data_IF_759405050861
#
_entry.id   IF_759405050861
#
_cell.length_a   1.000
_cell.length_b   1.000
_cell.length_c   1.000
_cell.angle_alpha   90.00
_cell.angle_beta   90.00
_cell.angle_gamma   90.00
#
_symmetry.space_group_name_H-M   'P 1'
#
loop_
_entity.id
_entity.type
_entity.pdbx_description
1 polymer ?
#
# COMPACT_ATOMS: atom_id res chain seq x y z
N UNK A 1 2.59 -24.12 -7.43
CA UNK A 1 3.81 -24.00 -7.18
C UNK A 1 3.84 -22.91 -6.26
N UNK A 2 4.70 -22.35 -5.82
CA UNK A 2 4.40 -21.21 -4.65
C UNK A 2 4.84 -19.88 -5.97
N UNK A 3 4.43 -19.11 -6.17
CA UNK A 3 4.33 -18.26 -7.34
C UNK A 3 5.85 -17.36 -7.07
N UNK A 4 6.50 -16.90 -8.44
CA UNK A 4 7.69 -16.06 -8.19
C UNK A 4 7.58 -14.81 -8.10
N UNK A 5 7.30 -14.03 -7.11
CA UNK A 5 7.36 -12.23 -6.98
C UNK A 5 8.39 -11.64 -7.38
N UNK A 6 8.24 -10.94 -8.91
CA UNK A 6 9.31 -10.12 -9.73
C UNK A 6 9.42 -8.66 -9.44
N UNK A 7 10.17 -7.52 -9.22
CA UNK A 7 9.94 -6.57 -9.05
C UNK A 7 10.90 -5.91 -10.04
N UNK A 8 10.77 -4.95 -11.15
CA UNK A 8 11.00 -4.24 -11.93
C UNK A 8 11.56 -2.64 -11.41
N UNK A 9 12.25 -2.52 -10.85
CA UNK A 9 12.64 -0.45 -10.27
C UNK A 9 13.14 0.34 -11.00
N UNK A 10 12.59 1.56 -11.90
CA UNK A 10 13.42 2.24 -12.58
C UNK A 10 13.21 3.59 -11.62
N UNK A 11 14.35 4.05 -11.28
CA UNK A 11 15.04 5.19 -10.61
C UNK A 11 15.96 6.38 -11.15
N UNK A 12 15.71 7.48 -10.84
CA UNK A 12 16.63 9.03 -11.64
C UNK A 12 16.53 9.52 -10.41
N UNK A 13 17.58 10.10 -10.32
CA UNK A 13 18.10 11.01 -9.27
C UNK A 13 19.31 12.51 -9.90
N UNK A 14 18.71 13.37 -9.77
CA UNK A 14 19.52 14.40 -10.10
C UNK A 14 19.71 14.92 -8.89
N UNK A 15 21.12 15.16 -8.59
CA UNK A 15 21.82 16.40 -7.54
C UNK A 15 22.74 17.50 -8.23
N UNK A 16 22.06 18.34 -7.82
CA UNK A 16 22.74 19.91 -8.50
C UNK A 16 23.25 21.07 -7.04
N UNK A 17 24.12 21.66 -7.23
CA UNK A 17 24.85 22.45 -6.95
C UNK A 17 24.57 23.93 -7.06
N UNK A 18 23.53 24.51 -7.29
CA UNK A 18 22.71 26.17 -7.48
C UNK A 18 24.08 26.99 -7.50
N UNK A 19 24.63 27.13 -5.94
CA UNK A 19 25.39 27.89 -5.90
C UNK A 19 26.24 27.04 -4.61
N UNK A 20 27.47 28.14 -4.42
CA UNK A 20 28.34 27.53 -3.06
C UNK A 20 27.09 27.35 -1.84
N UNK A 21 26.27 28.01 -1.43
CA UNK A 21 25.54 28.17 -0.55
C UNK A 21 24.39 27.01 -0.89
N UNK A 22 23.72 27.29 -2.19
CA UNK A 22 22.36 26.39 -2.07
C UNK A 22 22.91 24.68 -2.57
N UNK A 23 22.25 23.83 -1.87
CA UNK A 23 22.29 22.59 -3.39
C UNK A 23 20.70 21.93 -3.32
N UNK A 24 20.60 21.16 -4.18
CA UNK A 24 18.86 20.44 -4.13
C UNK A 24 19.60 19.24 -4.90
N UNK A 25 18.47 18.17 -4.58
CA UNK A 25 18.48 16.85 -4.91
C UNK A 25 17.27 16.55 -5.14
N UNK A 26 16.97 16.10 -6.02
CA UNK A 26 15.30 15.00 -6.28
C UNK A 26 15.47 13.79 -6.88
N UNK A 27 14.81 12.61 -6.83
CA UNK A 27 14.64 11.36 -6.84
C UNK A 27 13.03 11.26 -7.30
N UNK A 28 13.40 10.36 -8.29
CA UNK A 28 11.74 9.50 -8.57
C UNK A 28 12.09 8.18 -8.53
N UNK A 29 11.20 7.13 -7.80
CA UNK A 29 11.48 6.00 -8.21
C UNK A 29 10.14 5.40 -8.33
N UNK A 30 9.97 4.23 -9.52
CA UNK A 30 8.77 3.43 -9.79
C UNK A 30 9.54 2.03 -9.84
N UNK A 31 8.67 1.29 -8.69
CA UNK A 31 8.37 0.15 -8.78
C UNK A 31 7.22 -0.81 -8.99
N UNK A 32 7.37 -1.71 -10.05
CA UNK A 32 6.37 -2.77 -10.47
C UNK A 32 6.72 -4.00 -10.20
N UNK A 33 5.70 -4.84 -9.78
CA UNK A 33 5.65 -5.86 -8.68
C UNK A 33 4.54 -6.81 -9.07
N UNK A 34 4.90 -7.69 -10.03
CA UNK A 34 4.30 -8.77 -10.67
C UNK A 34 3.78 -10.19 -9.07
N UNK A 35 3.38 -10.56 -9.10
CA UNK A 35 3.19 -11.72 -8.09
C UNK A 35 2.89 -11.12 -6.42
N UNK A 36 2.69 -10.12 -6.26
CA UNK A 36 3.55 -9.55 -4.72
C UNK A 36 2.29 -10.76 -3.72
N UNK A 37 2.89 -11.58 -3.47
CA UNK A 37 2.45 -12.47 -2.53
C UNK A 37 1.02 -12.88 -2.68
N UNK A 38 0.15 -12.74 -4.67
CA UNK A 38 -0.66 -12.92 -4.15
C UNK A 38 -1.53 -14.09 -3.51
N UNK A 39 -2.17 -14.73 -3.02
CA UNK A 39 -3.08 -15.70 -2.84
C UNK A 39 -4.36 -15.68 -3.45
N UNK A 40 -4.47 -16.37 -4.43
CA UNK A 40 -5.80 -16.69 -5.06
C UNK A 40 -6.11 -17.41 -5.02
N UNK A 41 -7.95 -16.96 -5.06
CA UNK A 41 -8.93 -17.61 -4.29
C UNK A 41 -8.68 -18.05 -2.94
N UNK A 42 -8.11 -17.46 -1.91
CA UNK A 42 -8.20 -17.73 -0.84
C UNK A 42 -9.37 -17.82 -0.17
N UNK A 43 -9.27 -18.28 1.14
CA UNK A 43 -10.71 -17.91 1.77
C UNK A 43 -10.87 -16.76 2.56
N UNK A 44 -11.79 -16.28 1.32
CA UNK A 44 -12.70 -14.79 1.48
C UNK A 44 -14.05 -15.07 2.39
N UNK A 45 -14.57 -13.60 1.90
CA UNK A 45 -16.07 -14.07 2.36
C UNK A 45 -16.66 -14.51 1.27
N UNK A 46 -17.67 -15.15 1.69
CA UNK A 46 -18.20 -16.36 1.15
C UNK A 46 -19.14 -15.31 -0.53
N UNK A 47 -18.56 -15.36 -1.40
CA UNK A 47 -19.57 -14.30 -2.61
C UNK A 47 -20.32 -16.16 -3.44
N UNK A 48 -21.31 -15.17 -4.04
CA UNK A 48 -22.30 -15.96 -5.12
C UNK A 48 -21.40 -16.28 -6.13
N UNK A 49 -21.38 -17.63 -6.73
CA UNK A 49 -20.40 -18.04 -7.87
C UNK A 49 -21.30 -17.79 -9.20
N UNK A 50 -20.87 -17.01 -9.76
CA UNK A 50 -21.31 -16.77 -11.29
C UNK A 50 -21.91 -14.92 -10.74
N UNK A 51 -21.78 -13.75 -10.16
CA UNK A 51 -22.10 -12.98 -9.52
C UNK A 51 -21.63 -12.34 -11.06
N UNK A 52 -22.16 -11.11 -11.13
CA UNK A 52 -22.19 -9.86 -12.20
C UNK A 52 -20.52 -9.25 -11.82
N UNK A 53 -19.92 -9.13 -13.12
CA UNK A 53 -18.24 -8.99 -13.23
C UNK A 53 -18.46 -7.15 -13.09
N UNK A 54 -19.47 -6.26 -12.74
CA UNK A 54 -19.88 -4.91 -11.96
C UNK A 54 -20.08 -4.96 -10.84
N UNK A 55 -20.49 -6.17 -10.36
CA UNK A 55 -20.83 -6.21 -8.18
C UNK A 55 -19.98 -6.13 -7.75
N UNK A 56 -20.28 -4.92 -6.76
CA UNK A 56 -19.59 -3.90 -6.00
C UNK A 56 -17.82 -5.12 -4.82
N UNK A 57 -18.30 -6.19 -5.00
CA UNK A 57 -18.08 -7.34 -4.38
C UNK A 57 -18.47 -7.78 -3.07
N UNK A 58 -19.90 -7.87 -2.87
CA UNK A 58 -20.30 -8.32 -1.80
C UNK A 58 -21.89 -8.68 -1.63
N UNK A 59 -21.64 -10.05 -2.98
CA UNK A 59 -22.84 -10.78 -3.40
C UNK A 59 -23.24 -11.60 -2.03
N UNK A 60 -24.57 -11.43 -1.42
CA UNK A 60 -25.09 -12.17 -0.14
C UNK A 60 -25.51 -13.61 -0.63
N UNK A 61 -25.01 -14.74 -0.04
CA UNK A 61 -25.06 -15.95 0.03
C UNK A 61 -26.79 -16.10 0.01
N UNK A 62 -27.34 -16.76 -0.68
CA UNK A 62 -28.88 -16.43 -0.05
C UNK A 62 -28.93 -18.02 0.46
N UNK A 63 -29.71 -18.56 1.22
CA UNK A 63 -30.28 -19.68 1.92
C UNK A 63 -30.96 -20.21 0.55
N UNK A 64 -31.43 -19.93 -0.09
CA UNK A 64 -32.35 -20.68 -1.62
C UNK A 64 -31.55 -21.14 -2.09
N UNK A 65 -30.26 -20.40 -2.56
CA UNK A 65 -29.14 -20.31 -3.64
C UNK A 65 -28.22 -21.78 -3.09
N UNK A 66 -27.97 -21.76 -1.42
CA UNK A 66 -27.00 -22.61 -0.93
C UNK A 66 -27.63 -23.81 -0.75
N UNK A 67 -29.11 -24.33 -0.95
CA UNK A 67 -29.85 -25.67 -1.03
C UNK A 67 -29.69 -26.42 -2.03
N UNK A 68 -29.26 -26.22 -3.20
CA UNK A 68 -29.25 -27.45 -4.21
C UNK A 68 -27.89 -26.95 -4.76
N UNK A 69 -27.07 -27.11 -3.36
CA UNK A 69 -25.10 -27.15 -4.20
C UNK A 69 -24.56 -28.60 -3.83
N UNK A 70 -23.83 -29.48 -5.17
CA UNK A 70 -24.05 -30.67 -4.90
C UNK A 70 -23.13 -31.17 -3.56
N UNK A 71 -23.12 -31.91 -2.76
CA UNK A 71 -22.93 -33.06 -1.58
C UNK A 71 -23.96 -32.71 -0.53
N UNK A 72 -24.99 -31.55 -0.74
CA UNK A 72 -26.12 -31.19 0.52
C UNK A 72 -26.94 -33.04 0.11
N UNK A 73 -27.74 -32.96 1.28
CA UNK A 73 -28.53 -34.28 1.33
C UNK A 73 -29.73 -33.61 0.37
N UNK A 74 -30.66 -34.29 -0.17
CA UNK A 74 -31.89 -34.03 -0.68
C UNK A 74 -33.01 -33.52 -0.07
N UNK A 75 -32.95 -33.74 1.43
CA UNK A 75 -33.79 -32.79 2.52
C UNK A 75 -33.89 -31.59 2.36
N UNK A 76 -32.68 -30.78 1.58
CA UNK A 76 -32.18 -29.27 2.05
C UNK A 76 -31.87 -28.86 2.67
N UNK A 77 -31.12 -29.61 3.17
CA UNK A 77 -30.25 -29.05 4.59
C UNK A 77 -29.01 -28.41 4.18
N UNK A 78 -28.60 -27.58 4.63
CA UNK A 78 -27.07 -26.67 4.22
C UNK A 78 -25.83 -27.03 4.89
N UNK A 79 -24.85 -27.44 4.42
CA UNK A 79 -23.65 -27.35 5.24
C UNK A 79 -22.71 -26.50 4.80
N UNK A 80 -22.02 -25.98 5.78
CA UNK A 80 -21.29 -24.56 5.47
C UNK A 80 -20.17 -25.14 4.80
N UNK A 81 -19.46 -26.42 5.10
CA UNK A 81 -17.83 -26.93 4.09
C UNK A 81 -18.80 -27.16 2.52
N UNK A 82 -19.71 -27.68 2.22
CA UNK A 82 -20.27 -27.52 0.80
C UNK A 82 -21.10 -26.00 0.30
N UNK A 83 -21.40 -25.51 0.88
CA UNK A 83 -22.17 -24.64 0.19
C UNK A 83 -21.92 -23.15 0.48
N UNK A 84 -21.35 -22.53 1.37
CA UNK A 84 -20.39 -21.61 1.98
C UNK A 84 -19.18 -21.53 1.79
N UNK A 85 -18.58 -22.66 1.95
CA UNK A 85 -17.03 -22.77 1.96
C UNK A 85 -16.20 -22.27 0.83
N UNK A 86 -17.02 -23.10 -0.41
CA UNK A 86 -16.61 -23.24 -1.81
C UNK A 86 -16.36 -21.34 -2.16
N UNK A 87 -17.35 -21.22 -2.03
CA UNK A 87 -18.05 -19.68 -2.38
C UNK A 87 -16.60 -18.04 -1.65
N UNK A 88 -16.14 -19.08 -0.62
CA UNK A 88 -15.37 -17.97 -0.03
C UNK A 88 -13.77 -17.57 -0.65
N UNK A 89 -14.13 -17.61 -1.99
CA UNK A 89 -12.90 -17.37 -2.71
C UNK A 89 -12.88 -15.64 -2.93
N UNK A 90 -11.71 -15.17 -1.92
CA UNK A 90 -10.89 -13.91 -2.31
C UNK A 90 -9.90 -13.35 -2.69
N UNK A 91 -9.29 -12.76 -3.76
CA UNK A 91 -7.88 -12.39 -3.94
C UNK A 91 -7.46 -11.59 -2.71
N UNK A 92 -6.17 -12.18 -2.59
CA UNK A 92 -5.67 -11.46 -0.80
C UNK A 92 -4.18 -11.28 -1.44
N UNK A 93 -3.91 -9.82 -0.76
CA UNK A 93 -2.10 -9.43 -0.25
C UNK A 93 -2.63 -8.72 0.34
N UNK A 94 -0.94 -8.09 1.17
CA UNK A 94 -0.66 -7.26 2.00
C UNK A 94 0.40 -6.10 1.06
N UNK A 95 0.17 -6.61 -0.14
CA UNK A 95 1.72 -6.03 -1.02
C UNK A 95 1.57 -4.75 -1.90
N UNK A 96 1.74 -3.79 -2.51
CA UNK A 96 1.61 -3.13 -3.97
C UNK A 96 2.19 -4.18 -4.90
N UNK A 97 1.52 -3.42 -5.56
CA UNK A 97 1.96 -4.22 -7.12
C UNK A 97 2.22 -2.58 -8.15
N UNK A 98 2.35 -1.29 -7.38
CA UNK A 98 2.85 -0.68 -8.05
C UNK A 98 2.92 0.48 -7.05
N UNK A 99 4.46 1.17 -6.84
CA UNK A 99 4.99 2.27 -6.03
C UNK A 99 5.45 3.32 -6.87
N UNK A 100 5.04 4.94 -6.54
CA UNK A 100 5.42 5.72 -6.50
C UNK A 100 6.15 6.68 -5.82
N UNK A 101 7.68 6.71 -5.89
CA UNK A 101 8.15 7.57 -4.79
C UNK A 101 8.75 8.79 -5.16
N UNK A 102 8.47 9.81 -4.79
CA UNK A 102 9.38 11.08 -5.16
C UNK A 102 10.12 11.53 -3.76
N UNK A 103 11.54 11.91 -3.97
CA UNK A 103 12.15 12.75 -2.85
C UNK A 103 12.79 14.12 -3.07
N UNK A 104 12.48 14.95 -2.39
CA UNK A 104 13.35 16.17 -2.49
C UNK A 104 13.83 16.56 -1.48
N UNK A 105 15.20 17.31 -1.76
CA UNK A 105 15.73 18.23 -0.38
C UNK A 105 16.67 19.07 -1.04
N UNK A 106 16.76 20.24 -0.30
CA UNK A 106 17.30 21.39 -0.52
C UNK A 106 18.29 21.75 0.47
N UNK A 107 19.45 22.07 0.75
CA UNK A 107 20.23 22.83 1.35
C UNK A 107 20.56 23.86 1.04
N UNK A 108 20.26 25.16 2.41
CA UNK A 108 20.60 26.02 2.01
C UNK A 108 22.03 26.54 3.40
N UNK A 109 23.38 26.74 2.87
CA UNK A 109 24.01 27.03 3.68
C UNK A 109 25.00 28.12 3.54
N UNK A 110 24.11 29.44 4.18
CA UNK A 110 24.42 30.86 3.96
C UNK A 110 26.26 31.08 4.86
N UNK A 111 26.75 30.45 5.74
CA UNK A 111 27.50 30.24 6.20
C UNK A 111 27.90 29.12 6.22
N UNK A 112 29.14 28.93 6.90
CA UNK A 112 30.08 27.85 7.12
C UNK A 112 29.51 26.77 8.65
N UNK A 113 28.75 28.09 9.64
CA UNK A 113 29.07 27.27 10.58
C UNK A 113 26.90 27.24 11.09
N UNK A 114 26.26 27.36 9.93
CA UNK A 114 24.81 26.90 9.59
C UNK A 114 24.42 26.46 8.33
N UNK A 115 23.08 25.55 8.52
CA UNK A 115 22.57 25.09 7.25
C UNK A 115 20.98 24.90 7.45
N UNK A 116 20.43 25.23 6.71
CA UNK A 116 18.81 24.70 6.71
C UNK A 116 18.97 24.07 5.33
N UNK A 117 18.10 22.79 5.77
CA UNK A 117 17.40 21.79 4.68
C UNK A 117 16.02 21.65 5.00
N UNK A 118 15.06 21.87 3.74
CA UNK A 118 13.93 21.31 3.62
C UNK A 118 14.06 20.00 2.65
N UNK A 119 13.04 19.47 3.26
CA UNK A 119 12.97 18.23 2.62
C UNK A 119 11.39 17.50 2.43
N UNK A 120 11.04 17.35 1.47
CA UNK A 120 9.82 16.27 1.44
C UNK A 120 10.14 14.82 0.96
N UNK A 121 9.16 13.69 0.95
CA UNK A 121 8.92 12.47 0.53
C UNK A 121 7.61 12.49 0.26
N UNK A 122 7.06 12.02 -0.76
CA UNK A 122 5.77 11.28 -1.19
C UNK A 122 5.58 9.71 -1.98
N UNK A 123 5.29 9.27 -1.66
CA UNK A 123 5.03 7.73 -1.38
C UNK A 123 3.25 7.59 -1.81
N UNK A 124 3.16 6.68 -2.85
CA UNK A 124 2.17 6.31 -3.44
C UNK A 124 2.41 4.73 -3.45
N UNK A 125 1.09 4.16 -2.70
CA UNK A 125 1.55 2.54 -3.32
C UNK A 125 -0.38 2.00 -3.62
N UNK A 126 0.05 1.38 -4.60
CA UNK A 126 -1.35 0.63 -5.61
C UNK A 126 -1.07 -0.82 -5.06
N UNK A 127 -2.50 -1.44 -5.30
CA UNK A 127 -2.53 -2.67 -5.65
C UNK A 127 -4.23 -3.01 -6.17
N UNK A 128 -3.91 -3.43 -7.80
CA UNK A 128 -5.29 -3.15 -8.53
C UNK A 128 -6.39 -4.61 -8.22
N UNK A 129 -5.25 -5.67 -8.04
CA UNK A 129 -6.13 -7.05 -7.85
C UNK A 129 -7.13 -6.82 -6.32
N UNK A 130 -6.45 -6.20 -5.46
CA UNK A 130 -7.35 -6.24 -4.19
C UNK A 130 -7.58 -4.66 -3.69
N UNK A 131 -7.60 -4.04 -4.67
CA UNK A 131 -8.16 -2.24 -4.72
C UNK A 131 -7.62 -1.70 -2.88
N UNK A 132 -6.17 -2.21 -3.22
CA UNK A 132 -5.64 -1.64 -2.16
C UNK A 132 -4.73 -0.31 -2.55
N UNK A 133 -4.59 0.92 -1.81
CA UNK A 133 -3.81 1.87 -2.16
C UNK A 133 -3.90 2.95 -0.59
N UNK A 134 -1.96 3.31 -1.24
CA UNK A 134 -1.54 3.95 0.39
C UNK A 134 -0.69 5.15 -0.04
N UNK A 135 -1.25 6.26 0.50
CA UNK A 135 -0.53 7.50 0.40
C UNK A 135 -0.02 8.17 1.16
N UNK A 136 1.56 8.68 1.90
CA UNK A 136 2.35 8.66 2.37
C UNK A 136 2.88 10.10 2.25
N UNK A 137 2.63 11.16 3.15
CA UNK A 137 3.66 12.45 2.98
C UNK A 137 4.49 12.76 4.05
N UNK A 138 5.47 13.18 3.63
CA UNK A 138 6.90 13.53 4.78
C UNK A 138 7.48 14.51 4.39
N UNK A 139 7.08 16.13 4.85
CA UNK A 139 7.83 17.05 4.48
C UNK A 139 8.30 17.39 5.83
N UNK A 140 9.55 17.79 5.60
CA UNK A 140 10.33 18.27 6.88
C UNK A 140 11.74 19.27 6.51
N UNK A 141 11.51 19.74 8.18
CA UNK A 141 13.05 21.02 7.93
C UNK A 141 13.94 20.22 9.39
N UNK A 142 15.16 20.57 8.80
CA UNK A 142 16.32 20.60 9.84
C UNK A 142 16.94 22.08 9.97
N UNK A 143 17.38 22.27 10.58
CA UNK A 143 17.97 23.43 10.58
C UNK A 143 19.68 23.05 11.74
N UNK A 144 20.92 23.51 11.45
CA UNK A 144 22.21 23.24 11.91
C UNK A 144 22.80 24.57 12.57
N UNK A 145 23.20 24.66 13.72
CA UNK A 145 23.79 26.39 13.85
C UNK A 145 25.29 25.55 14.64
N UNK A 146 26.77 25.85 14.64
CA UNK A 146 27.52 25.58 15.29
C UNK A 146 28.25 27.33 15.80
N UNK A 147 27.74 27.97 16.50
CA UNK A 147 27.90 28.91 17.05
C UNK A 147 29.46 28.79 17.31
N UNK A 148 30.20 27.94 17.69
CA UNK A 148 31.47 27.41 18.06
C UNK A 148 32.44 26.31 17.96
N UNK A 149 33.65 25.76 18.13
CA UNK A 149 34.07 24.60 17.60
C UNK A 149 33.91 23.54 18.66
N UNK A 150 33.06 23.97 19.94
CA UNK A 150 32.50 23.09 21.04
C UNK A 150 31.52 23.02 21.33
N UNK A 151 30.28 24.01 20.27
CA UNK A 151 28.91 23.56 20.54
C UNK A 151 28.37 23.21 19.15
N UNK A 152 27.55 22.26 18.93
CA UNK A 152 26.91 22.56 17.79
C UNK A 152 25.11 22.19 18.21
N UNK A 153 24.09 23.05 17.50
CA UNK A 153 22.91 22.46 17.70
C UNK A 153 21.98 21.92 16.42
N UNK A 154 21.40 21.23 16.21
CA UNK A 154 20.74 20.68 15.48
C UNK A 154 18.94 20.40 16.19
N UNK A 155 18.34 21.06 15.26
CA UNK A 155 16.64 21.24 15.67
C UNK A 155 16.11 20.48 13.83
N UNK A 156 15.61 19.89 14.23
CA UNK A 156 14.37 19.24 13.04
C UNK A 156 13.01 18.80 13.59
N UNK A 157 12.54 19.33 12.33
CA UNK A 157 10.83 19.02 12.14
C UNK A 157 10.63 18.23 11.09
N UNK A 158 9.46 17.17 11.84
CA UNK A 158 9.12 16.48 10.84
C UNK A 158 7.51 15.84 10.64
N UNK A 159 6.83 16.13 9.76
CA UNK A 159 5.65 15.40 9.85
C UNK A 159 5.20 14.26 9.08
N UNK A 160 4.63 13.42 9.07
CA UNK A 160 3.98 12.52 8.71
C UNK A 160 3.01 12.34 8.90
N UNK A 161 2.28 11.95 7.39
CA UNK A 161 0.80 11.63 7.46
C UNK A 161 0.69 10.16 6.54
N UNK A 162 -0.09 9.33 6.59
CA UNK A 162 -0.20 8.09 5.88
C UNK A 162 -1.66 8.29 5.75
N UNK A 163 -2.03 7.74 4.82
CA UNK A 163 -3.27 7.11 4.41
C UNK A 163 -3.70 5.74 3.60
N UNK A 164 -4.18 5.13 4.22
CA UNK A 164 -4.52 3.67 3.94
C UNK A 164 -6.09 3.44 3.45
N UNK A 165 -6.36 3.30 2.48
CA UNK A 165 -7.41 2.53 1.82
C UNK A 165 -7.29 1.04 1.90
N UNK A 166 -8.14 -0.13 2.02
CA UNK A 166 -7.75 -1.23 2.03
C UNK A 166 -9.44 -1.78 2.12
N UNK A 167 -10.02 -3.09 1.42
CA UNK A 167 -11.24 -3.70 1.30
C UNK A 167 -11.23 -4.48 2.56
N UNK A 168 -12.07 -3.94 3.83
CA UNK A 168 -11.68 -5.15 5.06
C UNK A 168 -13.12 -6.17 4.74
N UNK A 169 -12.91 -7.19 4.86
CA UNK A 169 -14.33 -8.17 4.66
C UNK A 169 -14.42 -8.56 6.34
N UNK A 170 -15.26 -8.41 6.89
CA UNK A 170 -16.11 -8.93 8.59
C UNK A 170 -17.25 -9.91 7.92
N UNK A 171 -16.50 -11.43 8.33
CA UNK A 171 -18.39 -12.13 7.98
C UNK A 171 -18.97 -11.65 9.53
N UNK A 172 -20.23 -11.39 9.21
CA UNK A 172 -21.15 -11.67 10.54
C UNK A 172 -22.01 -12.70 10.39
N UNK A 173 -21.75 -13.27 11.62
CA UNK A 173 -22.64 -14.63 11.49
C UNK A 173 -23.86 -14.49 12.49
N UNK A 174 -25.19 -14.34 12.30
CA UNK A 174 -26.30 -14.32 12.20
C UNK A 174 -26.89 -15.78 12.65
N UNK A 175 -26.74 -16.20 14.34
CA UNK A 175 -27.15 -17.59 13.82
C UNK A 175 -28.29 -18.39 13.93
#
# INVERSE_FOLDING_TARGET
ELGETETHTFKVAVKSRLSKQLSGRFSYQYQDIDDPFHGEGITGIAQVTGADPLYPGLAWFTKAGAQFVDGNPPSGAVYYWNSVYPGRELDATTEPDAIHEAKFSATWTPAANMAATLFARVRMEENDAVKYQQETYVPGVSFYYAPNSNMNLTMAYTFNKQETENQMCVGWYHG
#
